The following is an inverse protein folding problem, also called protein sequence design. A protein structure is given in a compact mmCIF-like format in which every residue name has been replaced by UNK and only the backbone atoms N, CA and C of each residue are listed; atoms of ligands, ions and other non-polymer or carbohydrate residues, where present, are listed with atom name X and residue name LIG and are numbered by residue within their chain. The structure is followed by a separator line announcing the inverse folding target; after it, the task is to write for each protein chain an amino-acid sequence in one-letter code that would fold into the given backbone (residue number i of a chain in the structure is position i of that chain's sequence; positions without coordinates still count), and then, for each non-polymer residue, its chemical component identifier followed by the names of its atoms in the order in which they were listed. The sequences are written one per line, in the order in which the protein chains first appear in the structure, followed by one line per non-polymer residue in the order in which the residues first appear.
data_IF_971548303005
#
_entry.id   IF_971548303005
#
_cell.length_a   1.000
_cell.length_b   1.000
_cell.length_c   1.000
_cell.angle_alpha   90.00
_cell.angle_beta   90.00
_cell.angle_gamma   90.00
#
_symmetry.space_group_name_H-M   'P 1'
#
loop_
_entity.id
_entity.type
_entity.pdbx_description
1 polymer ?
#
# COMPACT_ATOMS: atom_id res chain seq x y z
N UNK A 1 -60.46 -27.24 -34.00
CA UNK A 1 -59.49 -26.52 -33.10
C UNK A 1 -59.03 -25.60 -33.22
N UNK A 2 -59.46 -24.37 -32.30
CA UNK A 2 -59.06 -23.05 -33.06
C UNK A 2 -57.86 -22.75 -31.73
N UNK A 3 -57.03 -21.79 -33.35
CA UNK A 3 -55.84 -21.58 -32.24
C UNK A 3 -55.82 -20.12 -31.93
N UNK A 4 -55.72 -19.84 -30.17
CA UNK A 4 -56.13 -18.87 -29.52
C UNK A 4 -54.90 -18.15 -29.67
N UNK A 5 -54.86 -16.94 -30.53
CA UNK A 5 -53.93 -15.90 -30.46
C UNK A 5 -53.90 -15.28 -29.18
N UNK A 6 -52.67 -15.22 -28.50
CA UNK A 6 -52.15 -14.66 -27.52
C UNK A 6 -51.68 -13.24 -27.72
N UNK A 7 -51.83 -12.50 -27.76
CA UNK A 7 -50.94 -10.95 -27.49
C UNK A 7 -50.36 -10.34 -26.52
N UNK A 8 -49.42 -10.63 -26.61
CA UNK A 8 -48.55 -10.57 -25.35
C UNK A 8 -47.84 -8.83 -25.11
N UNK A 9 -48.65 -8.87 -23.75
CA UNK A 9 -48.36 -7.22 -23.27
C UNK A 9 -47.22 -6.09 -22.76
N UNK A 10 -47.16 -5.74 -23.71
CA UNK A 10 -46.32 -5.00 -23.50
C UNK A 10 -45.04 -4.68 -22.62
N UNK A 11 -43.92 -4.72 -22.07
CA UNK A 11 -43.95 -4.67 -20.43
C UNK A 11 -43.35 -3.00 -20.69
N UNK A 12 -44.42 -2.85 -19.18
CA UNK A 12 -44.14 -1.30 -18.67
C UNK A 12 -43.01 -1.09 -18.44
N UNK A 13 -42.61 0.13 -19.37
CA UNK A 13 -41.52 0.92 -19.06
C UNK A 13 -41.35 1.63 -17.62
N UNK A 14 -41.08 0.98 -16.65
CA UNK A 14 -40.99 1.44 -15.13
C UNK A 14 -40.36 3.05 -15.20
N UNK A 15 -40.82 3.72 -14.78
CA UNK A 15 -40.40 5.20 -14.72
C UNK A 15 -39.20 5.43 -13.71
N UNK A 16 -37.20 5.33 -14.38
CA UNK A 16 -36.33 5.37 -13.25
C UNK A 16 -37.19 6.63 -12.38
N UNK A 17 -36.98 6.43 -11.11
CA UNK A 17 -37.01 7.01 -9.64
C UNK A 17 -36.35 7.84 -9.35
N UNK A 18 -36.58 9.15 -9.73
CA UNK A 18 -35.78 10.43 -9.10
C UNK A 18 -34.97 10.90 -8.01
N UNK A 19 -35.17 9.08 -6.77
CA UNK A 19 -34.38 9.48 -5.62
C UNK A 19 -33.37 8.59 -6.25
N UNK A 20 -33.15 7.55 -6.72
CA UNK A 20 -32.01 7.09 -7.18
C UNK A 20 -30.58 7.67 -7.25
N UNK A 21 -30.46 9.04 -7.88
CA UNK A 21 -29.26 9.43 -8.11
C UNK A 21 -28.83 10.37 -6.62
N UNK A 22 -29.72 10.70 -6.05
CA UNK A 22 -29.62 11.45 -4.92
C UNK A 22 -28.84 10.64 -3.71
N UNK A 23 -29.77 9.39 -3.62
CA UNK A 23 -28.32 8.27 -2.88
C UNK A 23 -27.24 7.79 -3.35
N UNK A 24 -27.35 7.63 -4.46
CA UNK A 24 -25.54 7.48 -5.20
C UNK A 24 -24.36 8.36 -4.81
N UNK A 25 -24.90 9.70 -5.07
CA UNK A 25 -24.54 10.93 -4.44
C UNK A 25 -23.71 11.28 -3.17
N UNK A 26 -24.90 10.71 -2.42
CA UNK A 26 -24.97 10.96 -1.03
C UNK A 26 -23.77 9.78 -0.43
N UNK A 27 -23.88 8.91 -1.07
CA UNK A 27 -22.98 7.34 -0.85
C UNK A 27 -21.63 8.10 -1.55
N UNK A 28 -21.59 8.28 -2.59
CA UNK A 28 -19.96 9.20 -2.88
C UNK A 28 -19.79 9.89 -1.94
N UNK A 29 -20.11 11.02 -1.29
CA UNK A 29 -19.58 11.85 -0.14
C UNK A 29 -19.77 11.13 1.32
N UNK A 30 -20.20 10.04 1.29
CA UNK A 30 -19.70 9.39 2.28
C UNK A 30 -18.03 8.73 2.46
N UNK A 31 -17.83 8.07 0.97
CA UNK A 31 -16.16 7.74 1.19
C UNK A 31 -15.63 8.60 0.76
N UNK A 32 -15.34 10.03 0.09
CA UNK A 32 -14.96 10.96 0.66
C UNK A 32 -14.73 11.73 1.93
N UNK A 33 -15.56 11.64 2.67
CA UNK A 33 -15.30 11.60 4.37
C UNK A 33 -14.56 10.71 5.12
N UNK A 34 -14.53 9.63 4.42
CA UNK A 34 -14.03 8.54 5.15
C UNK A 34 -12.35 8.55 4.37
N UNK A 35 -12.27 8.86 3.58
CA UNK A 35 -11.11 8.57 3.33
C UNK A 35 -10.04 10.06 4.14
N UNK A 36 -10.70 11.20 3.77
CA UNK A 36 -10.35 12.18 5.16
C UNK A 36 -10.02 11.69 6.65
N UNK A 37 -11.30 11.29 6.82
CA UNK A 37 -10.95 10.46 8.75
C UNK A 37 -9.94 10.05 8.97
N UNK A 38 -10.27 8.56 7.44
CA UNK A 38 -8.55 7.48 7.52
C UNK A 38 -6.82 8.28 7.31
N UNK A 39 -7.45 9.76 6.71
CA UNK A 39 -5.72 10.49 7.04
C UNK A 39 -5.81 11.17 8.03
N UNK A 40 -6.80 11.78 8.78
CA UNK A 40 -6.63 12.15 10.03
C UNK A 40 -6.14 10.83 10.87
N UNK A 41 -6.53 10.03 11.20
CA UNK A 41 -6.44 9.04 12.21
C UNK A 41 -4.73 8.34 11.77
N UNK A 42 -4.00 8.65 10.50
CA UNK A 42 -2.89 7.99 10.61
C UNK A 42 -1.91 8.57 11.66
N UNK A 43 -1.45 9.72 11.57
CA UNK A 43 -0.73 10.60 12.71
C UNK A 43 -0.55 9.77 14.03
N UNK A 44 -2.00 9.82 14.35
CA UNK A 44 -2.13 9.50 15.65
C UNK A 44 -2.41 7.75 16.16
N UNK A 45 -2.60 7.03 14.81
CA UNK A 45 -2.12 5.63 15.12
C UNK A 45 -0.63 5.68 14.71
N UNK A 46 0.05 6.13 13.67
CA UNK A 46 1.49 6.26 14.31
C UNK A 46 2.13 7.11 15.81
N UNK A 47 1.87 7.66 16.10
CA UNK A 47 1.81 8.06 17.98
C UNK A 47 1.72 6.83 18.89
N UNK A 48 0.80 6.59 18.59
CA UNK A 48 0.23 5.58 19.52
C UNK A 48 1.02 4.05 19.45
N UNK A 49 1.47 4.16 18.14
CA UNK A 49 2.75 2.80 17.78
C UNK A 49 4.38 3.06 18.43
N UNK A 50 4.47 4.85 18.32
CA UNK A 50 6.00 5.13 19.23
C UNK A 50 5.56 4.74 20.38
N UNK A 51 4.02 5.15 21.32
CA UNK A 51 4.03 5.51 22.51
C UNK A 51 3.84 3.79 23.33
N UNK A 52 3.76 3.08 22.74
CA UNK A 52 3.31 1.39 23.42
C UNK A 52 4.39 1.51 24.22
N UNK A 53 4.92 0.69 24.97
CA UNK A 53 5.61 0.29 25.95
C UNK A 53 6.15 -1.46 25.51
N UNK A 54 5.03 -2.02 25.15
CA UNK A 54 5.64 -3.55 24.41
C UNK A 54 4.17 -3.90 22.73
N UNK A 55 5.27 -3.93 21.65
CA UNK A 55 6.13 -4.94 21.52
C UNK A 55 7.96 -4.29 21.47
N UNK A 56 8.96 -5.38 21.43
CA UNK A 56 9.91 -4.82 20.70
C UNK A 56 9.81 -3.72 19.92
N UNK A 57 11.15 -3.66 20.16
CA UNK A 57 11.69 -1.89 19.61
C UNK A 57 11.42 -2.33 17.42
N UNK A 58 12.15 -3.34 16.68
CA UNK A 58 11.97 -3.50 15.62
C UNK A 58 10.56 -3.75 15.24
N UNK A 59 9.83 -4.12 15.86
CA UNK A 59 8.06 -4.39 15.50
C UNK A 59 7.40 -3.35 15.35
N UNK A 60 8.29 -2.18 16.81
CA UNK A 60 7.48 -0.54 16.51
C UNK A 60 7.75 0.35 15.23
N UNK A 61 9.10 -0.62 14.73
CA UNK A 61 9.75 0.59 13.83
C UNK A 61 8.79 0.27 12.79
N UNK A 62 8.95 -1.13 12.47
CA UNK A 62 8.19 -1.95 11.49
C UNK A 62 6.64 -1.39 11.18
N UNK A 63 6.32 -1.39 12.18
CA UNK A 63 4.23 -1.17 12.46
C UNK A 63 4.33 0.25 11.66
N UNK A 64 5.84 1.41 12.41
CA UNK A 64 5.16 2.77 12.08
C UNK A 64 5.62 2.98 10.84
N UNK A 65 6.90 2.51 10.42
CA UNK A 65 7.12 2.02 9.13
C UNK A 65 5.95 1.92 7.94
N UNK A 66 5.23 0.92 8.16
CA UNK A 66 4.26 0.44 7.39
C UNK A 66 3.19 1.18 7.38
N UNK A 67 2.57 1.99 8.30
CA UNK A 67 1.92 3.48 8.65
C UNK A 67 1.87 4.18 7.64
N UNK A 68 3.52 4.82 7.67
CA UNK A 68 4.13 5.83 6.95
C UNK A 68 3.72 5.51 5.36
N UNK A 69 3.94 4.21 5.36
CA UNK A 69 4.12 3.78 3.45
C UNK A 69 2.16 3.94 3.33
N UNK A 70 1.64 3.34 4.31
CA UNK A 70 -0.17 3.08 3.91
C UNK A 70 -0.76 5.21 3.87
N UNK A 71 -0.69 5.29 4.54
CA UNK A 71 -0.73 7.14 5.14
C UNK A 71 -0.20 7.76 3.05
N UNK A 72 0.71 7.48 3.09
CA UNK A 72 1.55 8.02 1.92
C UNK A 72 0.22 7.63 0.74
N UNK A 73 0.27 6.26 0.68
CA UNK A 73 -0.65 5.58 -0.68
C UNK A 73 -1.73 6.69 -0.56
N UNK A 74 -2.45 6.37 0.76
CA UNK A 74 -4.03 7.41 1.09
C UNK A 74 -3.77 8.93 0.80
N UNK A 75 -2.64 9.36 0.84
CA UNK A 75 -2.81 10.98 0.22
C UNK A 75 -2.75 10.86 -1.13
N UNK A 76 -2.03 9.76 -1.99
CA UNK A 76 -1.91 9.81 -3.22
C UNK A 76 -3.72 10.07 -3.73
N UNK A 77 -4.51 9.46 -3.37
CA UNK A 77 -5.62 10.00 -3.21
C UNK A 77 -6.20 11.21 -3.23
N UNK A 78 -6.04 12.27 -2.88
CA UNK A 78 -6.13 13.48 -2.64
C UNK A 78 -7.43 14.04 -3.68
N UNK A 79 -7.95 14.91 -3.75
CA UNK A 79 -8.41 15.50 -4.75
C UNK A 79 -7.78 17.05 -5.24
N UNK A 80 -8.02 17.35 -6.23
CA UNK A 80 -7.48 18.31 -7.19
C UNK A 80 -6.92 19.59 -5.78
N UNK A 81 -8.08 20.16 -5.54
CA UNK A 81 -7.76 21.17 -4.39
C UNK A 81 -6.89 20.75 -2.93
N UNK A 82 -6.32 19.53 -2.80
CA UNK A 82 -5.97 19.17 -1.56
C UNK A 82 -4.67 18.19 -2.14
N UNK A 83 -4.25 18.70 -3.15
CA UNK A 83 -3.22 18.35 -3.79
C UNK A 83 -1.54 18.42 -3.69
N UNK A 84 -1.25 19.74 -3.70
CA UNK A 84 -0.69 20.38 -3.09
C UNK A 84 0.28 20.09 -1.88
N UNK A 85 -0.98 20.62 -0.53
CA UNK A 85 -0.86 19.74 0.48
C UNK A 85 -0.46 18.70 1.21
N UNK A 86 -1.19 17.55 0.03
CA UNK A 86 -0.76 16.26 0.17
C UNK A 86 0.24 15.50 -0.63
N UNK A 87 0.66 16.74 -1.25
CA UNK A 87 2.51 16.33 -1.46
C UNK A 87 3.42 16.64 -0.75
N UNK A 88 3.16 17.64 -0.20
CA UNK A 88 3.75 18.22 0.92
C UNK A 88 3.79 17.20 2.29
N UNK A 89 2.76 17.20 3.08
CA UNK A 89 2.84 16.08 4.15
C UNK A 89 3.14 14.92 3.34
N UNK A 90 3.06 14.17 2.08
CA UNK A 90 3.94 12.95 1.50
C UNK A 90 5.32 13.00 1.69
N UNK A 91 5.63 13.91 1.06
CA UNK A 91 7.30 14.09 1.28
C UNK A 91 7.87 14.49 2.96
N UNK A 92 7.05 14.83 3.71
CA UNK A 92 7.29 14.90 5.43
C UNK A 92 7.43 13.59 5.84
N UNK A 93 6.34 12.71 5.64
CA UNK A 93 6.11 11.39 6.03
C UNK A 93 7.18 10.79 5.25
N UNK A 94 8.02 11.22 3.97
CA UNK A 94 9.01 10.34 3.23
C UNK A 94 10.21 10.71 4.19
N UNK A 95 10.66 11.63 4.96
CA UNK A 95 11.52 12.40 5.67
C UNK A 95 11.41 10.66 6.87
N UNK A 96 10.33 11.51 7.17
CA UNK A 96 10.06 10.27 8.80
C UNK A 96 10.63 9.11 8.63
N UNK A 97 9.93 8.35 7.58
CA UNK A 97 10.25 7.29 7.58
C UNK A 97 11.54 6.76 7.11
N UNK A 98 12.37 7.67 6.12
CA UNK A 98 13.67 7.59 5.64
C UNK A 98 14.58 7.21 7.75
N UNK A 99 14.30 8.21 8.27
CA UNK A 99 14.66 8.60 9.68
C UNK A 99 14.90 6.55 10.10
N UNK A 100 13.89 6.21 10.34
CA UNK A 100 13.90 4.58 10.55
C UNK A 100 14.52 3.49 9.04
N UNK A 101 15.54 4.18 8.69
CA UNK A 101 16.40 3.42 7.35
C UNK A 101 17.27 2.33 7.66
N UNK A 102 18.22 2.62 8.39
CA UNK A 102 19.15 2.15 8.58
C UNK A 102 19.01 0.86 9.59
N UNK A 103 18.35 0.76 10.54
CA UNK A 103 17.81 0.30 11.76
C UNK A 103 17.21 -0.97 11.09
N UNK A 104 16.50 -0.69 10.17
CA UNK A 104 15.93 -1.85 9.57
C UNK A 104 16.80 -2.62 8.69
N UNK A 105 17.24 -2.08 7.92
CA UNK A 105 18.35 -2.87 6.60
C UNK A 105 19.19 -4.21 7.17
N UNK A 106 19.44 -3.61 8.45
CA UNK A 106 20.58 -4.66 9.41
C UNK A 106 19.66 -6.00 9.67
N UNK A 107 18.14 -5.63 10.46
CA UNK A 107 17.79 -7.13 10.69
C UNK A 107 17.29 -7.60 8.97
N UNK A 108 17.17 -6.92 8.03
CA UNK A 108 16.05 -7.64 6.89
C UNK A 108 17.54 -8.18 6.12
N UNK A 109 19.01 -7.55 6.62
CA UNK A 109 19.91 -8.45 5.86
C UNK A 109 20.26 -9.83 7.07
N UNK A 110 19.84 -9.95 8.19
CA UNK A 110 19.78 -10.84 8.63
C UNK A 110 18.91 -12.28 8.30
N UNK A 111 18.09 -12.12 8.44
CA UNK A 111 16.51 -12.45 7.91
C UNK A 111 16.90 -12.96 6.33
N UNK A 112 17.51 -12.10 5.42
CA UNK A 112 17.77 -13.05 4.38
C UNK A 112 18.70 -13.62 4.16
N UNK A 113 20.04 -13.54 4.92
CA UNK A 113 20.72 -14.75 5.15
C UNK A 113 20.75 -16.09 5.97
N UNK A 114 19.98 -15.76 6.66
CA UNK A 114 18.94 -16.70 7.84
C UNK A 114 18.40 -17.83 6.37
N UNK A 115 17.46 -17.02 5.93
CA UNK A 115 16.46 -17.57 4.65
C UNK A 115 17.58 -18.49 4.11
N UNK A 116 18.92 -18.06 3.40
CA UNK A 116 19.69 -18.83 2.36
C UNK A 116 20.08 -20.19 3.02
N UNK A 117 20.30 -20.23 4.23
CA UNK A 117 20.92 -20.82 5.39
C UNK A 117 22.30 -20.64 5.27
N UNK A 118 23.18 -18.87 5.75
CA UNK A 118 24.12 -18.78 6.10
C UNK A 118 24.36 -18.48 7.66
N UNK A 119 25.08 -19.37 7.97
CA UNK A 119 25.48 -19.40 9.40
C UNK A 119 25.90 -18.18 10.11
N UNK A 120 26.65 -17.17 9.45
CA UNK A 120 27.60 -16.04 9.93
C UNK A 120 26.15 -14.79 10.16
N UNK A 121 25.20 -15.19 10.24
CA UNK A 121 24.10 -13.99 11.05
C UNK A 121 24.80 -13.04 11.33
N UNK A 122 24.61 -11.70 10.79
CA UNK A 122 24.82 -10.29 11.63
C UNK A 122 24.10 -10.22 12.71
N UNK A 123 24.48 -9.70 13.68
CA UNK A 123 23.53 -9.95 15.49
C UNK A 123 22.51 -8.79 14.68
N UNK A 124 20.94 -9.49 15.16
CA UNK A 124 20.15 -8.75 14.50
C UNK A 124 20.08 -7.77 16.64
N UNK A 125 20.63 -8.37 17.44
CA UNK A 125 21.09 -7.40 18.51
C UNK A 125 21.41 -5.93 18.49
N UNK A 126 22.86 -5.75 17.41
CA UNK A 126 22.75 -4.39 16.89
C UNK A 126 21.85 -3.39 15.97
N UNK A 127 21.01 -4.15 15.43
CA UNK A 127 20.05 -3.74 14.74
C UNK A 127 18.75 -3.03 16.17
N UNK A 128 18.45 -3.97 16.69
CA UNK A 128 18.09 -3.25 18.10
C UNK A 128 18.23 -2.40 18.56
N UNK A 129 19.83 -2.19 19.20
CA UNK A 129 20.20 -1.08 20.06
C UNK A 129 20.35 0.41 19.09
N UNK A 130 20.28 0.15 17.69
CA UNK A 130 20.65 1.31 16.61
C UNK A 130 19.42 1.66 16.39
N UNK A 131 18.48 1.14 16.75
CA UNK A 131 17.07 1.45 16.11
C UNK A 131 16.48 2.36 17.69
N UNK A 132 16.79 1.79 18.74
CA UNK A 132 17.15 2.50 20.42
C UNK A 132 17.45 3.22 20.47
N UNK A 133 18.45 3.79 19.88
CA UNK A 133 19.57 5.09 19.79
C UNK A 133 18.31 6.13 19.00
N UNK A 134 18.39 5.49 17.64
CA UNK A 134 17.26 6.38 16.74
C UNK A 134 16.17 7.07 17.53
N UNK A 135 15.37 5.46 18.73
CA UNK A 135 14.56 6.14 19.15
C UNK A 135 14.45 6.93 20.06
N UNK A 136 15.46 7.31 20.54
CA UNK A 136 15.95 8.23 22.03
C UNK A 136 15.98 9.49 21.35
N UNK A 137 16.92 9.26 20.06
CA UNK A 137 17.59 10.62 19.76
C UNK A 137 16.58 11.93 19.06
N UNK A 138 15.56 11.09 18.10
CA UNK A 138 14.65 11.44 17.14
C UNK A 138 13.50 11.54 17.52
N UNK A 139 13.16 10.50 18.81
CA UNK A 139 11.86 10.31 18.55
C UNK A 139 10.89 11.54 19.10
N UNK A 140 11.03 12.29 19.94
CA UNK A 140 10.31 13.88 19.95
C UNK A 140 10.15 14.41 19.07
N UNK A 141 12.19 14.56 18.20
CA UNK A 141 11.44 15.08 16.85
C UNK A 141 10.43 14.77 16.00
N UNK A 142 10.24 13.50 16.01
CA UNK A 142 9.01 12.46 14.98
C UNK A 142 8.16 12.64 15.88
N UNK A 143 7.70 12.54 17.20
CA UNK A 143 6.39 13.13 17.37
C UNK A 143 6.13 14.26 17.72
N UNK A 144 6.58 15.36 17.65
CA UNK A 144 6.58 16.78 17.30
C UNK A 144 5.94 17.12 15.87
N UNK A 145 6.72 16.35 15.17
CA UNK A 145 6.31 16.10 13.60
C UNK A 145 5.18 15.75 13.20
N UNK A 146 4.85 14.31 13.70
CA UNK A 146 3.19 14.20 13.74
C UNK A 146 2.03 14.57 13.94
N UNK A 147 2.66 15.72 15.54
CA UNK A 147 1.12 16.08 15.85
C UNK A 147 1.54 17.50 14.39
N UNK A 148 2.30 18.15 14.10
CA UNK A 148 2.33 19.52 13.58
C UNK A 148 1.43 18.57 12.24
N UNK A 149 1.72 17.26 11.42
CA UNK A 149 1.17 16.96 10.69
C UNK A 149 -0.39 16.34 11.02
N UNK A 150 -0.64 16.00 12.01
CA UNK A 150 -1.74 15.87 12.61
C UNK A 150 -3.02 17.49 12.52
N UNK A 151 -2.24 18.38 13.31
CA UNK A 151 -2.54 19.39 13.14
C UNK A 151 -2.85 20.41 11.95
N UNK A 152 -1.99 20.11 10.65
CA UNK A 152 -2.19 20.06 9.70
C UNK A 152 -3.50 20.05 8.53
N UNK A 153 -3.29 18.34 8.73
CA UNK A 153 -4.68 17.72 8.40
C UNK A 153 -6.13 17.81 9.01
N UNK A 154 -6.25 18.54 10.21
CA UNK A 154 -8.06 18.54 10.89
C UNK A 154 -8.28 19.56 9.79
N UNK A 155 -7.30 21.01 9.40
CA UNK A 155 -7.52 22.02 8.44
C UNK A 155 -8.22 21.56 7.15
N UNK A 156 -7.95 20.48 6.93
CA UNK A 156 -8.50 20.08 5.23
C UNK A 156 -9.98 19.81 5.34
N UNK A 157 -10.91 19.79 4.07
CA UNK A 157 -12.34 19.67 3.93
C UNK A 157 -11.58 19.01 3.14
N UNK A 158 -13.10 17.95 2.92
CA UNK A 158 -13.74 17.46 1.62
C UNK A 158 -15.13 17.80 1.61
N UNK A 159 -15.86 19.14 1.85
CA UNK A 159 -16.83 19.57 1.59
C UNK A 159 -17.30 19.98 0.59
N UNK A 160 -18.34 19.91 -0.42
CA UNK A 160 -18.15 19.69 -1.30
C UNK A 160 -17.43 18.48 -2.71
N UNK A 161 -17.13 17.69 -2.36
CA UNK A 161 -16.45 16.92 -3.12
C UNK A 161 -17.20 15.34 -3.15
N UNK A 162 -17.40 14.81 -3.88
CA UNK A 162 -17.82 13.76 -4.29
C UNK A 162 -16.83 12.41 -4.53
N UNK A 163 -16.94 10.89 -4.01
CA UNK A 163 -16.09 10.28 -4.02
C UNK A 163 -15.37 9.84 -4.99
N UNK A 164 -15.52 10.79 -6.45
CA UNK A 164 -15.16 10.64 -8.14
C UNK A 164 -13.64 10.50 -7.63
N UNK A 165 -13.08 11.40 -7.20
CA UNK A 165 -11.74 11.99 -7.26
C UNK A 165 -11.09 10.84 -6.64
N UNK A 166 -11.57 9.81 -5.54
CA UNK A 166 -11.02 8.61 -5.49
C UNK A 166 -10.81 7.39 -6.56
N UNK A 167 -12.22 7.50 -7.20
CA UNK A 167 -11.70 6.19 -8.52
C UNK A 167 -10.62 6.92 -9.36
N UNK A 168 -11.03 8.21 -9.73
CA UNK A 168 -9.93 8.98 -10.77
C UNK A 168 -8.43 8.67 -10.24
N UNK A 169 -8.30 8.72 -8.95
CA UNK A 169 -6.90 8.87 -8.24
C UNK A 169 -6.45 7.43 -8.36
N UNK A 170 -7.19 6.27 -8.00
CA UNK A 170 -7.18 4.95 -7.68
C UNK A 170 -6.93 4.54 -9.13
N UNK A 171 -7.19 5.00 -10.72
CA UNK A 171 -7.65 4.38 -11.56
C UNK A 171 -6.52 4.97 -12.06
N UNK A 172 -5.47 5.73 -11.65
CA UNK A 172 -3.98 6.53 -12.08
C UNK A 172 -2.93 5.79 -11.48
N UNK A 173 -3.49 5.08 -9.96
CA UNK A 173 -2.06 4.16 -9.47
C UNK A 173 -2.15 2.74 -10.04
N UNK A 174 -3.55 2.23 -10.34
CA UNK A 174 -3.40 1.22 -11.36
C UNK A 174 -2.62 1.38 -12.55
N UNK A 175 -3.17 2.20 -13.18
CA UNK A 175 -2.39 2.64 -14.69
C UNK A 175 -0.90 2.98 -14.26
N UNK A 176 -0.22 3.52 -13.54
CA UNK A 176 1.09 3.45 -12.88
C UNK A 176 1.52 2.06 -12.69
N UNK A 177 1.02 1.34 -11.61
CA UNK A 177 1.47 -0.31 -11.52
C UNK A 177 1.07 -1.46 -12.83
N UNK A 178 0.56 -1.08 -13.65
CA UNK A 178 0.43 -1.57 -14.85
C UNK A 178 1.44 -1.20 -15.60
N UNK A 179 1.87 0.20 -16.07
CA UNK A 179 2.42 0.40 -16.69
C UNK A 179 3.84 0.14 -16.54
N UNK A 180 4.11 -0.42 -15.16
CA UNK A 180 5.44 -0.54 -15.20
C UNK A 180 5.82 -2.14 -15.19
N UNK A 181 4.82 -2.98 -14.80
CA UNK A 181 4.67 -4.32 -15.23
C UNK A 181 4.26 -4.84 -16.86
N UNK A 182 4.43 -4.12 -17.63
CA UNK A 182 4.35 -4.45 -19.14
C UNK A 182 5.88 -4.45 -19.34
N UNK A 183 6.91 -4.20 -18.43
CA UNK A 183 8.33 -4.80 -18.48
C UNK A 183 8.50 -5.51 -17.91
N UNK A 184 8.96 -6.99 -18.50
CA UNK A 184 9.20 -8.73 -17.82
C UNK A 184 9.45 -8.30 -16.28
N UNK A 185 9.52 -8.29 -14.85
CA UNK A 185 9.69 -8.07 -14.04
C UNK A 185 11.24 -9.03 -13.82
N UNK A 186 11.28 -10.21 -14.92
CA UNK A 186 12.27 -11.32 -14.49
C UNK A 186 13.64 -10.74 -15.07
N UNK A 187 13.58 -9.49 -16.01
CA UNK A 187 14.18 -8.75 -16.92
C UNK A 187 14.85 -7.11 -15.75
N UNK A 188 14.08 -6.66 -15.26
CA UNK A 188 14.26 -5.18 -14.81
C UNK A 188 15.41 -5.39 -13.95
N UNK A 189 16.23 -4.08 -14.26
CA UNK A 189 17.47 -3.91 -13.60
C UNK A 189 16.41 -3.26 -12.18
N UNK A 190 17.46 -3.33 -10.95
CA UNK A 190 17.22 -3.19 -9.76
C UNK A 190 16.34 -1.54 -9.00
N UNK A 191 16.40 -0.56 -9.54
CA UNK A 191 16.71 0.89 -10.00
C UNK A 191 14.83 0.17 -10.90
N UNK A 192 14.57 0.10 -11.33
CA UNK A 192 13.05 0.14 -12.37
C UNK A 192 12.00 -1.10 -11.67
N UNK A 193 12.92 -1.85 -10.98
CA UNK A 193 12.01 -2.74 -10.35
C UNK A 193 12.04 -2.18 -8.91
N UNK A 194 12.38 -1.17 -8.46
CA UNK A 194 11.95 -0.50 -7.15
C UNK A 194 11.00 0.59 -7.67
N UNK A 195 10.89 1.23 -8.35
CA UNK A 195 10.22 2.33 -8.57
C UNK A 195 9.03 1.35 -8.98
N UNK A 196 8.33 0.12 -9.70
CA UNK A 196 7.65 -0.79 -10.00
C UNK A 196 7.03 -1.23 -8.61
N UNK A 197 7.87 -1.63 -7.63
CA UNK A 197 7.26 -1.83 -6.36
C UNK A 197 6.83 -0.97 -5.61
N UNK A 198 7.23 0.13 -5.59
CA UNK A 198 6.81 1.26 -4.83
C UNK A 198 5.14 1.81 -5.66
N UNK A 199 5.03 1.39 -6.62
CA UNK A 199 3.68 1.68 -7.36
C UNK A 199 2.62 0.71 -6.80
N UNK A 200 3.25 -0.36 -6.80
CA UNK A 200 2.55 -2.06 -6.54
C UNK A 200 1.90 -1.43 -5.30
N UNK A 201 3.24 -0.87 -4.52
CA UNK A 201 2.86 -0.95 -2.31
C UNK A 201 1.75 0.27 -2.46
N UNK A 202 1.93 1.22 -3.09
CA UNK A 202 0.79 2.30 -3.08
C UNK A 202 -0.58 1.62 -3.85
N UNK A 203 -0.96 0.77 -4.59
CA UNK A 203 -2.32 0.36 -4.88
C UNK A 203 -2.62 -1.18 -4.19
N UNK A 204 -1.64 -1.72 -3.55
CA UNK A 204 -1.69 -2.67 -2.35
C UNK A 204 -2.79 -2.19 -1.19
N UNK A 205 -2.19 -0.80 -1.17
CA UNK A 205 -2.68 -0.19 0.15
C UNK A 205 -4.08 0.44 0.06
N UNK A 206 -4.09 1.02 -1.28
CA UNK A 206 -5.35 1.56 -2.06
C UNK A 206 -6.48 0.45 -2.16
N UNK A 207 -6.19 -0.37 -2.41
CA UNK A 207 -6.97 -1.92 -2.38
C UNK A 207 -7.45 -1.91 -1.20
N UNK A 208 -6.37 -2.24 -0.61
CA UNK A 208 -7.02 -2.09 1.47
C UNK A 208 -7.66 -1.70 2.48
N UNK A 209 -7.68 0.01 0.95
CA UNK A 209 -8.65 0.98 1.85
C UNK A 209 -10.33 0.90 1.79
N UNK A 210 -9.99 0.27 0.16
CA UNK A 210 -11.17 -0.37 -0.82
C UNK A 210 -11.80 -1.43 -0.29
N UNK A 211 -11.32 -2.36 0.28
CA UNK A 211 -11.73 -3.85 0.53
C UNK A 211 -12.83 -3.65 1.41
N UNK A 212 -12.86 -2.92 2.38
CA UNK A 212 -13.94 -2.51 3.32
C UNK A 212 -15.61 -2.36 2.80
N UNK A 213 -15.47 -2.06 1.52
CA UNK A 213 -17.02 -2.01 0.76
C UNK A 213 -16.94 -3.38 0.40
N UNK A 214 -17.25 -4.54 1.12
CA UNK A 214 -17.29 -5.34 0.88
C UNK A 214 -17.08 -6.43 -0.49
N UNK A 215 -16.68 -5.52 -1.57
CA UNK A 215 -16.56 -6.49 -2.64
C UNK A 215 -15.42 -7.53 -2.45
N UNK A 216 -15.84 -8.63 -2.87
CA UNK A 216 -14.84 -10.10 -2.91
C UNK A 216 -14.29 -9.78 -3.86
N UNK A 217 -14.09 -8.89 -4.79
CA UNK A 217 -13.26 -8.87 -6.06
C UNK A 217 -12.13 -7.81 -5.42
N UNK A 218 -12.37 -6.60 -5.10
CA UNK A 218 -11.45 -5.57 -4.20
C UNK A 218 -10.61 -6.20 -3.19
N UNK A 219 -10.99 -7.47 -2.50
CA UNK A 219 -10.75 -8.21 -1.36
C UNK A 219 -9.35 -9.48 -2.19
N UNK A 220 -9.91 -9.68 -2.50
CA UNK A 220 -8.72 -10.59 -3.70
C UNK A 220 -7.88 -10.08 -4.66
N UNK A 221 -8.20 -8.71 -4.88
CA UNK A 221 -7.13 -8.07 -5.40
C UNK A 221 -5.97 -6.77 -4.36
N UNK A 222 -6.43 -6.74 -3.27
CA UNK A 222 -5.72 -6.60 -2.02
C UNK A 222 -4.72 -7.36 -1.77
N UNK A 223 -5.62 -8.56 -1.18
CA UNK A 223 -4.67 -10.01 -1.29
C UNK A 223 -3.49 -10.21 -2.58
N UNK A 224 -3.91 -9.98 -3.41
CA UNK A 224 -2.91 -10.40 -4.90
C UNK A 224 -1.64 -9.46 -4.68
N UNK A 225 -2.34 -8.10 -4.27
CA UNK A 225 -1.45 -7.15 -4.68
C UNK A 225 -0.27 -7.24 -3.22
N UNK A 226 -0.68 -7.62 -2.05
CA UNK A 226 0.14 -7.77 -1.08
C UNK A 226 1.08 -9.20 -1.24
N UNK A 227 0.30 -10.02 -1.55
CA UNK A 227 1.27 -11.33 -2.05
C UNK A 227 2.26 -10.60 -3.25
N UNK A 228 2.09 -9.88 -4.52
CA UNK A 228 3.38 -9.48 -5.17
C UNK A 228 4.07 -8.58 -4.33
N UNK A 229 3.65 -7.96 -3.78
CA UNK A 229 4.10 -6.82 -2.85
C UNK A 229 5.33 -7.57 -2.03
N UNK A 230 5.11 -8.57 -1.07
CA UNK A 230 5.97 -9.31 -0.51
C UNK A 230 6.77 -9.88 -1.14
N UNK A 231 6.75 -10.79 -2.33
CA UNK A 231 7.90 -11.27 -3.48
C UNK A 231 8.82 -10.46 -4.01
N UNK A 232 8.40 -9.33 -4.24
CA UNK A 232 9.09 -7.69 -4.63
C UNK A 232 10.05 -7.65 -3.04
N UNK A 233 9.48 -7.65 -2.27
CA UNK A 233 10.49 -7.33 -0.85
C UNK A 233 11.24 -8.07 -0.75
N UNK A 234 11.17 -9.30 -0.74
CA UNK A 234 12.25 -10.54 -0.52
C UNK A 234 13.57 -10.19 -1.67
N UNK A 235 12.88 -9.79 -3.31
CA UNK A 235 14.30 -9.57 -3.81
C UNK A 235 14.80 -8.31 -3.60
N UNK A 236 14.10 -7.71 -3.01
CA UNK A 236 15.26 -6.44 -2.02
C UNK A 236 15.54 -6.26 -0.94
N UNK A 237 15.57 -7.68 -0.29
CA UNK A 237 16.00 -8.24 0.91
C UNK A 237 17.46 -8.93 0.67
N UNK A 238 17.28 -9.71 -0.23
CA UNK A 238 17.62 -10.58 -0.87
C UNK A 238 19.26 -10.00 -1.56
N UNK A 239 18.95 -9.11 -2.34
CA UNK A 239 19.85 -7.88 -2.77
C UNK A 239 20.60 -7.01 -1.79
N UNK A 240 20.07 -6.43 -0.96
CA UNK A 240 20.73 -5.65 1.04
C UNK A 240 21.64 -7.13 1.10
N UNK A 241 21.08 -7.98 0.96
CA UNK A 241 21.98 -9.12 1.95
C UNK A 241 23.46 -9.49 0.70
N UNK A 242 23.32 -9.43 -0.63
CA UNK A 242 24.10 -9.47 -1.88
C UNK A 242 25.06 -8.28 -1.67
N UNK A 243 24.53 -7.15 -1.51
CA UNK A 243 25.55 -6.42 -1.56
C UNK A 243 26.19 -6.05 -0.26
N UNK A 244 25.84 -7.06 1.12
CA UNK A 244 25.94 -6.84 2.34
C UNK A 244 27.64 -7.67 2.66
N UNK A 245 27.62 -8.67 1.56
CA UNK A 245 28.38 -9.73 1.37
C UNK A 245 29.50 -9.37 0.66
N UNK A 246 29.78 -8.89 -0.67
CA UNK A 246 30.41 -8.13 -1.36
C UNK A 246 31.20 -7.05 -0.40
N UNK A 247 30.68 -6.65 0.49
CA UNK A 247 31.51 -5.56 1.00
C UNK A 247 32.12 -6.12 2.65
N UNK A 248 31.75 -7.23 2.55
CA UNK A 248 32.53 -7.83 3.96
C UNK A 248 33.65 -8.52 3.64
N UNK A 249 34.77 -8.77 4.39
CA UNK A 249 36.16 -10.09 4.26
C UNK A 249 35.29 -10.97 3.60
N UNK A 250 35.93 -11.74 2.48
CA UNK A 250 35.60 -12.61 1.45
C UNK A 250 36.09 -14.00 2.64
N UNK A 251 34.25 -14.41 2.91
CA UNK A 251 34.50 -16.25 3.74
C UNK A 251 34.32 -17.18 2.43
N UNK A 252 34.94 -18.51 3.55
CA UNK A 252 35.24 -19.65 2.58
C UNK A 252 33.76 -20.48 1.57
N UNK A 253 32.55 -19.68 2.34
CA UNK A 253 31.27 -19.86 2.03
C UNK A 253 30.36 -18.93 1.04
N UNK A 254 31.33 -17.49 1.31
CA UNK A 254 30.38 -16.72 0.21
C UNK A 254 29.78 -17.01 -0.91
N UNK A 255 30.40 -17.86 -1.62
CA UNK A 255 30.33 -17.84 -3.08
C UNK A 255 29.22 -18.50 -3.39
N UNK A 256 28.96 -19.89 -2.56
CA UNK A 256 27.84 -20.68 -2.19
C UNK A 256 27.21 -20.05 -1.96
N UNK A 257 26.59 -18.89 -0.67
CA UNK A 257 25.34 -18.36 -0.55
C UNK A 257 24.99 -17.25 -1.19
N UNK A 258 25.87 -16.41 -1.86
CA UNK A 258 25.51 -15.90 -3.25
C UNK A 258 25.37 -16.72 -4.84
N UNK A 259 25.32 -17.73 -4.99
CA UNK A 259 24.82 -18.73 -5.79
C UNK A 259 23.32 -19.05 -5.17
N UNK A 260 23.00 -18.83 -3.93
CA UNK A 260 21.69 -19.10 -3.40
C UNK A 260 20.97 -17.52 -3.69
N UNK A 261 21.17 -16.92 -3.20
CA UNK A 261 20.69 -15.71 -3.35
C UNK A 261 20.02 -15.53 -4.72
N UNK A 262 21.06 -15.78 -5.82
CA UNK A 262 20.91 -15.48 -7.09
C UNK A 262 19.79 -16.37 -7.20
N UNK A 263 19.87 -17.91 -7.12
CA UNK A 263 18.56 -18.33 -7.35
C UNK A 263 17.54 -18.06 -6.74
N UNK A 264 17.28 -17.44 -6.01
CA UNK A 264 16.18 -17.30 -5.30
C UNK A 264 15.56 -16.00 -5.56
N UNK A 265 16.28 -15.13 -5.71
CA UNK A 265 15.94 -13.82 -6.43
C UNK A 265 15.07 -14.08 -7.83
N UNK A 266 15.94 -15.11 -8.75
CA UNK A 266 14.55 -15.23 -10.25
C UNK A 266 13.82 -16.05 -9.42
N UNK A 267 13.58 -16.88 -8.82
CA UNK A 267 12.15 -17.58 -8.06
C UNK A 267 10.80 -16.48 -7.73
N UNK A 268 11.60 -15.58 -6.70
CA UNK A 268 10.82 -14.74 -6.36
C UNK A 268 10.38 -13.53 -7.62
N UNK A 269 11.29 -13.20 -8.48
CA UNK A 269 10.76 -12.47 -9.81
C UNK A 269 9.94 -13.28 -10.70
N UNK A 270 9.86 -14.48 -10.86
CA UNK A 270 8.99 -15.19 -11.53
C UNK A 270 7.63 -15.43 -10.80
N UNK A 271 7.89 -15.27 -9.40
CA UNK A 271 6.29 -15.58 -8.90
C UNK A 271 5.60 -13.52 -8.96
N UNK A 272 6.48 -13.33 -8.52
CA UNK A 272 5.81 -11.60 -9.14
C UNK A 272 5.33 -11.78 -10.22
N UNK A 273 5.65 -11.64 -11.45
CA UNK A 273 5.73 -11.62 -12.72
C UNK A 273 4.36 -12.43 -12.96
N UNK A 274 4.15 -13.31 -12.27
CA UNK A 274 2.93 -14.40 -12.66
C UNK A 274 1.39 -13.45 -12.12
N UNK A 275 1.66 -13.01 -10.70
CA UNK A 275 1.38 -12.04 -9.89
C UNK A 275 0.67 -11.06 -10.48
N UNK A 276 1.87 -9.88 -11.13
CA UNK A 276 1.38 -9.51 -11.99
C UNK A 276 0.55 -9.35 -12.91
N UNK A 277 0.15 -10.51 -13.53
CA UNK A 277 -0.32 -10.72 -14.88
C UNK A 277 -1.76 -10.86 -14.23
N UNK A 278 -1.72 -11.46 -13.28
CA UNK A 278 -2.97 -11.86 -12.63
C UNK A 278 -3.99 -10.72 -12.20
N UNK A 279 -2.88 -9.23 -11.19
CA UNK A 279 -3.52 -8.17 -10.75
C UNK A 279 -3.58 -7.57 -11.85
N UNK A 280 -3.28 -7.35 -12.38
CA UNK A 280 -3.10 -5.68 -13.47
C UNK A 280 -3.50 -6.41 -15.05
N UNK A 281 -4.04 -7.67 -14.67
CA UNK A 281 -5.04 -7.89 -16.52
C UNK A 281 -5.96 -6.74 -17.02
N UNK A 282 -6.35 -6.02 -15.87
CA UNK A 282 -7.45 -5.30 -16.51
C UNK A 282 -7.35 -3.91 -17.11
N UNK A 283 -8.30 -3.63 -17.89
CA UNK A 283 -7.90 -1.70 -18.74
C UNK A 283 -8.02 -0.79 -17.15
N UNK A 284 -7.17 -0.10 -17.20
CA UNK A 284 -7.87 1.09 -15.75
C UNK A 284 -9.16 1.73 -15.58
N UNK A 285 -9.71 1.88 -17.03
CA UNK A 285 -11.08 1.93 -17.04
C UNK A 285 -11.68 1.22 -16.28
N UNK A 286 -11.63 0.22 -16.53
CA UNK A 286 -12.79 -0.99 -16.04
C UNK A 286 -12.21 -1.61 -14.23
N UNK A 287 -10.75 -1.26 -14.03
CA UNK A 287 -10.59 -1.64 -12.73
C UNK A 287 -11.12 -0.03 -12.06
N UNK A 288 -11.35 1.24 -12.60
CA UNK A 288 -11.93 2.39 -12.12
C UNK A 288 -13.52 1.72 -12.28
N UNK A 289 -14.49 1.25 -12.82
CA UNK A 289 -15.64 1.34 -13.17
C UNK A 289 -16.19 0.51 -11.87
N UNK A 290 -15.53 -0.72 -11.90
CA UNK A 290 -15.69 -1.95 -10.88
C UNK A 290 -15.56 -1.40 -9.38
N UNK A 291 -14.44 -0.37 -9.04
CA UNK A 291 -14.04 0.32 -7.69
C UNK A 291 -15.62 1.41 -7.49
N UNK A 292 -15.60 2.07 -8.59
CA UNK A 292 -17.05 2.91 -8.79
C UNK A 292 -18.19 1.86 -7.69
N UNK A 293 -18.74 1.03 -9.02
CA UNK A 293 -19.83 0.11 -8.79
C UNK A 293 -19.99 0.27 -7.11
N UNK A 294 -18.51 -0.65 -6.66
CA UNK A 294 -18.52 -1.16 -5.61
C UNK A 294 -18.94 -0.28 -4.20
N UNK A 295 -17.77 1.31 -4.51
CA UNK A 295 -18.36 2.33 -3.65
C UNK A 295 -19.84 2.66 -3.63
N UNK A 296 -20.86 2.72 -5.17
CA UNK A 296 -22.31 2.95 -4.80
C UNK A 296 -23.03 2.22 -3.89
N UNK A 297 -22.81 0.79 -4.45
CA UNK A 297 -23.63 -0.33 -3.72
C UNK A 297 -23.06 -0.56 -2.18
N UNK A 298 -22.03 -0.09 -1.82
CA UNK A 298 -21.93 -0.48 -0.56
C UNK A 298 -21.16 0.53 0.71
N UNK A 299 -21.82 1.27 1.53
CA UNK A 299 -20.95 2.50 2.57
C UNK A 299 -19.61 1.92 2.64
N UNK A 300 -18.83 2.62 2.97
CA UNK A 300 -17.86 3.02 3.82
C UNK A 300 -17.95 1.75 5.33
N UNK A 301 -16.68 1.20 5.56
CA UNK A 301 -17.35 0.78 7.35
C UNK A 301 -17.46 1.79 8.42
N UNK A 302 -17.93 2.03 9.53
CA UNK A 302 -18.35 2.81 10.46
C UNK A 302 -16.72 2.47 11.30
N UNK A 303 -15.96 3.26 11.30
CA UNK A 303 -14.62 3.51 11.55
C UNK A 303 -15.20 3.46 13.62
N UNK A 304 -15.23 1.93 14.16
CA UNK A 304 -14.75 1.93 15.92
C UNK A 304 -13.83 3.35 15.96
N UNK A 305 -13.76 4.29 16.68
CA UNK A 305 -13.11 4.78 16.83
C UNK A 305 -12.60 3.61 18.71
N UNK A 306 -11.00 3.32 18.03
CA UNK A 306 -10.62 2.39 19.29
C UNK A 306 -9.74 3.66 19.97
#
# INVERSE_FOLDING_TARGET
MPIECRCEAEPSMAKADASEPAAEAAMMRRWARHWLRSCRQMPVRALAVLDRGAPSLEKRVHEFRRLMKAWRALLRLAPARLAEGAGEVRADIGRLRRAFGAARDATVIAAALKRVGFERIPPAEEAAVEAGKLLREQGDAVRAELRRLSAAMEQWSVAGETGDFLVLAYRRSYRRARRGARRDPRRMGLKRLHRWRSAVVDLGYQCGFFQSSGSARLRKQAEAAERLRTHLGHVFDLDLARNYLAGAPAGEDDARVLHRIEREIGKRRQKAARLADRLLDRRPRSAGAHLRTAMECNPPPRTRLA
#
